data_IF_615502690973
#
_entry.id   IF_615502690973
#
_cell.length_a   1.000
_cell.length_b   1.000
_cell.length_c   1.000
_cell.angle_alpha   90.00
_cell.angle_beta   90.00
_cell.angle_gamma   90.00
#
_symmetry.space_group_name_H-M   'P 1'
#
loop_
_entity.id
_entity.type
_entity.pdbx_description
1 polymer ?
#
# COMPACT_ATOMS: atom_id res chain seq x y z
N UNK A 1 -8.55 1.49 0.15
CA UNK A 1 -9.66 2.58 0.53
C UNK A 1 -8.97 4.06 0.24
N UNK A 2 -9.03 4.69 -0.49
CA UNK A 2 -9.25 5.94 -0.68
C UNK A 2 -10.06 7.11 -0.95
N UNK A 3 -9.63 8.34 -0.40
CA UNK A 3 -10.49 9.71 -0.59
C UNK A 3 -9.69 10.43 -1.40
N UNK A 4 -10.03 10.99 -2.18
CA UNK A 4 -9.52 12.00 -3.21
C UNK A 4 -10.56 13.42 -2.34
N UNK A 5 -9.08 14.53 -2.44
CA UNK A 5 -10.36 15.72 -1.91
C UNK A 5 -9.80 16.80 -2.72
N UNK A 6 -10.58 17.85 -3.51
CA UNK A 6 -9.92 19.24 -4.70
C UNK A 6 -9.56 20.08 -3.68
N UNK A 7 -8.24 20.42 -3.35
CA UNK A 7 -7.88 21.45 -2.64
C UNK A 7 -7.71 22.98 -3.43
N UNK A 8 -7.60 23.03 -5.20
CA UNK A 8 -7.89 24.07 -5.81
C UNK A 8 -8.39 23.22 -7.34
N UNK A 9 -8.32 24.65 -8.24
CA UNK A 9 -8.53 24.12 -9.50
C UNK A 9 -7.59 23.14 -10.39
N UNK A 10 -6.27 23.32 -10.07
CA UNK A 10 -5.28 22.13 -9.80
C UNK A 10 -4.46 21.59 -9.02
N UNK A 11 -4.99 21.35 -8.02
CA UNK A 11 -4.31 20.96 -6.71
C UNK A 11 -5.15 19.20 -6.22
N UNK A 12 -4.99 18.56 -6.31
CA UNK A 12 -5.62 17.19 -4.95
C UNK A 12 -5.04 16.81 -4.12
N UNK A 13 -5.59 16.71 -2.69
CA UNK A 13 -5.41 16.00 -1.69
C UNK A 13 -6.18 14.09 -1.97
N UNK A 14 -4.72 13.49 -2.11
CA UNK A 14 -5.08 12.06 -1.58
C UNK A 14 -4.51 10.91 -0.48
N UNK A 15 -5.99 10.63 0.11
CA UNK A 15 -5.21 9.53 1.17
C UNK A 15 -5.77 8.38 0.80
N UNK A 16 -4.98 7.55 0.95
CA UNK A 16 -4.97 6.01 1.23
C UNK A 16 -4.43 5.09 1.94
N UNK A 17 -5.59 4.12 2.13
CA UNK A 17 -5.07 2.65 3.29
C UNK A 17 -5.19 1.65 2.30
N UNK A 18 -3.97 1.12 2.45
CA UNK A 18 -3.97 -0.01 1.74
C UNK A 18 -3.95 -1.39 2.77
N UNK A 19 -4.37 -2.64 3.14
CA UNK A 19 -4.48 -4.04 3.63
C UNK A 19 -4.70 -4.90 2.80
N UNK A 20 -3.25 -5.22 3.09
CA UNK A 20 -2.79 -6.50 2.36
C UNK A 20 -2.47 -7.43 3.37
N UNK A 21 -3.12 -8.75 2.67
CA UNK A 21 -3.08 -10.06 3.65
C UNK A 21 -2.41 -11.03 3.22
N UNK A 22 -1.20 -11.60 3.17
CA UNK A 22 -0.24 -12.64 2.66
C UNK A 22 -0.35 -13.70 3.38
N UNK A 23 -1.65 -14.68 2.91
CA UNK A 23 -2.22 -15.66 3.37
C UNK A 23 -0.97 -17.19 3.63
N UNK A 24 -0.02 -16.76 3.04
CA UNK A 24 1.12 -17.99 2.91
C UNK A 24 2.60 -17.40 3.15
N UNK A 25 3.38 -17.17 3.75
CA UNK A 25 4.89 -17.10 4.01
C UNK A 25 5.46 -18.36 4.44
N UNK A 26 5.89 -19.24 3.41
CA UNK A 26 7.26 -20.26 4.12
C UNK A 26 8.33 -19.70 3.86
N UNK A 27 8.98 -20.06 5.38
CA UNK A 27 10.35 -19.71 5.20
C UNK A 27 10.82 -20.82 5.60
N UNK A 28 11.69 -21.77 4.62
CA UNK A 28 12.49 -22.66 4.72
C UNK A 28 13.86 -22.28 5.12
N UNK A 29 14.41 -22.08 6.33
CA UNK A 29 16.01 -22.51 6.77
C UNK A 29 16.74 -23.53 6.77
N UNK A 30 17.41 -24.10 5.37
CA UNK A 30 18.00 -25.32 5.49
C UNK A 30 19.76 -25.15 6.07
N UNK A 31 19.78 -25.57 7.04
CA UNK A 31 21.09 -25.58 7.78
C UNK A 31 21.74 -26.89 8.56
N UNK A 32 21.95 -27.60 7.21
CA UNK A 32 23.04 -28.91 7.26
C UNK A 32 22.11 -30.20 7.84
N UNK A 33 21.70 -29.93 9.34
CA UNK A 33 20.93 -31.52 9.86
C UNK A 33 19.86 -30.94 10.46
N UNK A 34 19.45 -29.41 10.11
CA UNK A 34 17.88 -29.32 10.32
C UNK A 34 16.74 -28.12 10.05
N UNK A 35 15.73 -28.42 9.53
CA UNK A 35 14.95 -28.10 8.40
C UNK A 35 13.85 -27.88 9.63
N UNK A 36 13.80 -26.61 10.14
CA UNK A 36 12.82 -26.00 10.62
C UNK A 36 11.99 -25.30 9.26
N UNK A 37 10.61 -25.55 9.65
CA UNK A 37 9.58 -24.93 8.54
C UNK A 37 9.01 -24.29 9.52
N UNK A 38 8.74 -23.12 9.14
CA UNK A 38 8.01 -21.58 10.08
C UNK A 38 6.85 -21.06 8.49
N UNK A 39 5.93 -21.69 8.83
CA UNK A 39 4.22 -21.30 9.05
C UNK A 39 3.92 -19.48 9.34
N UNK A 40 3.76 -18.88 8.87
CA UNK A 40 3.33 -17.78 9.39
C UNK A 40 2.37 -16.97 8.34
N UNK A 41 1.36 -16.33 9.20
CA UNK A 41 0.61 -15.41 8.51
C UNK A 41 1.07 -14.08 8.42
N UNK A 42 1.34 -13.20 7.65
CA UNK A 42 1.87 -11.77 7.47
C UNK A 42 1.12 -11.16 7.11
N UNK A 43 -0.05 -9.65 7.43
CA UNK A 43 -0.64 -9.14 7.22
C UNK A 43 -0.07 -7.84 7.00
N UNK A 44 -0.36 -7.08 6.57
CA UNK A 44 0.31 -5.09 6.46
C UNK A 44 -0.83 -4.54 6.18
N UNK A 45 -0.39 -3.03 6.89
CA UNK A 45 -1.73 -2.10 7.32
C UNK A 45 -0.59 -1.12 6.44
N UNK A 46 -0.87 -0.22 5.23
CA UNK A 46 -0.17 0.79 4.85
C UNK A 46 -1.15 2.44 4.43
N UNK A 47 -0.51 3.14 5.05
CA UNK A 47 -1.19 4.35 4.65
C UNK A 47 -0.49 5.16 3.92
N UNK A 48 -1.31 6.04 3.36
CA UNK A 48 -0.51 7.15 1.97
C UNK A 48 -1.38 8.45 1.79
N UNK A 49 -0.46 9.38 1.69
CA UNK A 49 -0.72 10.23 1.40
C UNK A 49 0.05 11.36 0.44
N UNK A 50 -0.73 12.31 -0.48
CA UNK A 50 0.02 12.55 -1.94
C UNK A 50 -0.68 13.72 -2.46
N UNK A 51 0.17 15.04 -1.90
CA UNK A 51 -0.51 15.97 -3.42
C UNK A 51 -0.06 15.80 -4.99
N UNK A 52 -1.19 16.51 -6.03
CA UNK A 52 -1.15 15.83 -6.86
C UNK A 52 -1.00 17.33 -7.46
N UNK A 53 -0.67 17.88 -8.42
CA UNK A 53 -0.19 18.78 -8.89
C UNK A 53 -0.91 18.36 -10.29
N UNK A 54 -2.05 19.25 -10.83
CA UNK A 54 -2.68 19.15 -12.61
C UNK A 54 -2.06 20.49 -13.26
N UNK A 55 -0.94 19.74 -14.34
CA UNK A 55 -0.72 20.88 -15.44
C UNK A 55 -1.63 20.91 -16.60
N UNK A 56 -2.52 21.82 -16.25
CA UNK A 56 -3.69 22.13 -17.17
C UNK A 56 -5.05 22.59 -16.61
N UNK A 57 -5.15 22.02 -15.37
CA UNK A 57 -6.20 22.38 -14.64
C UNK A 57 -6.80 21.34 -14.50
N UNK A 58 -8.02 21.16 -13.74
CA UNK A 58 -9.25 20.49 -13.23
C UNK A 58 -10.51 20.62 -13.65
N UNK A 59 -10.62 21.83 -14.65
CA UNK A 59 -11.72 22.70 -14.79
C UNK A 59 -12.19 21.84 -15.81
N UNK A 60 -11.61 20.82 -16.85
CA UNK A 60 -12.35 20.13 -17.88
C UNK A 60 -13.06 18.81 -17.75
N UNK A 61 -13.24 18.41 -16.51
CA UNK A 61 -14.14 17.15 -16.22
C UNK A 61 -15.75 17.98 -16.60
#
# INVERSE_FOLDING_TARGET
>A
MGVDWALSESSILRAEYIYDDFNNSDFDINDGNLNPHFDTDINTSTVRAAIIWNFGGLGDL
#
